data_IF_745258880231
#
_entry.id   IF_745258880231
#
_cell.length_a   1.000
_cell.length_b   1.000
_cell.length_c   1.000
_cell.angle_alpha   90.00
_cell.angle_beta   90.00
_cell.angle_gamma   90.00
#
_symmetry.space_group_name_H-M   'P 1'
#
loop_
_entity.id
_entity.type
_entity.pdbx_description
1 polymer ?
#
# COMPACT_ATOMS: atom_id res chain seq x y z
N UNK A 1 8.97 47.30 12.26
CA UNK A 1 7.96 46.25 12.26
C UNK A 1 7.10 45.38 11.73
N UNK A 2 6.28 46.82 11.01
CA UNK A 2 5.26 46.21 9.88
C UNK A 2 5.65 45.67 8.45
N UNK A 3 6.57 45.60 8.34
CA UNK A 3 7.24 45.09 6.73
C UNK A 3 8.58 44.09 6.97
N UNK A 4 8.74 43.88 8.41
CA UNK A 4 9.10 42.53 9.15
C UNK A 4 8.49 41.40 8.88
N UNK A 5 7.13 41.72 9.17
CA UNK A 5 5.90 40.55 9.77
C UNK A 5 5.39 40.25 8.20
N UNK A 6 5.25 41.27 7.22
CA UNK A 6 5.12 40.44 5.96
C UNK A 6 5.73 39.86 5.53
N UNK A 7 7.29 39.96 5.56
CA UNK A 7 8.21 39.03 4.76
C UNK A 7 8.15 37.61 5.45
N UNK A 8 8.17 37.67 6.97
CA UNK A 8 7.53 36.74 7.26
C UNK A 8 6.41 35.71 6.92
N UNK A 9 5.67 36.48 6.93
CA UNK A 9 4.02 35.92 6.18
C UNK A 9 4.91 35.63 4.85
N UNK A 10 5.27 36.27 4.02
CA UNK A 10 6.00 35.67 2.73
C UNK A 10 6.41 34.47 2.54
N UNK A 11 6.96 34.09 3.63
CA UNK A 11 8.42 32.71 4.02
C UNK A 11 7.32 31.67 4.32
N UNK A 12 6.11 31.79 4.64
CA UNK A 12 5.68 30.54 5.20
C UNK A 12 4.41 30.38 4.32
N UNK A 13 4.62 31.45 3.41
CA UNK A 13 3.23 30.51 2.08
C UNK A 13 4.30 29.92 0.80
N UNK A 14 5.68 29.78 0.93
CA UNK A 14 6.56 28.94 0.19
C UNK A 14 6.75 27.11 1.03
N UNK A 15 5.57 27.40 1.94
CA UNK A 15 5.87 25.54 2.16
C UNK A 15 4.43 25.11 1.68
N UNK A 16 4.78 24.82 -0.15
CA UNK A 16 4.01 24.13 -0.96
C UNK A 16 4.34 22.61 -0.69
N UNK A 17 4.09 22.06 0.06
CA UNK A 17 4.01 20.46 0.13
C UNK A 17 4.41 19.99 -1.07
N UNK A 18 5.70 20.18 -1.89
CA UNK A 18 6.53 19.81 -3.01
C UNK A 18 5.94 17.98 -3.43
N UNK A 19 4.36 18.30 -4.16
CA UNK A 19 4.33 17.03 -5.03
C UNK A 19 5.47 16.79 -5.96
N UNK A 20 6.33 15.83 -5.61
CA UNK A 20 7.41 15.26 -6.00
C UNK A 20 7.16 14.42 -7.02
N UNK A 21 7.16 14.38 -8.35
CA UNK A 21 6.29 13.19 -8.80
C UNK A 21 7.96 12.24 -8.77
N UNK A 22 7.70 11.11 -8.81
CA UNK A 22 8.85 10.04 -8.41
C UNK A 22 10.20 10.35 -9.42
N UNK A 23 11.32 10.41 -8.91
CA UNK A 23 12.52 10.60 -9.92
C UNK A 23 13.15 9.20 -10.14
N UNK A 24 13.96 9.50 -11.26
CA UNK A 24 14.47 8.06 -11.72
C UNK A 24 15.05 7.49 -10.76
N UNK A 25 15.19 7.52 -10.44
CA UNK A 25 15.87 6.48 -8.81
C UNK A 25 14.98 6.04 -8.21
N UNK A 26 13.70 6.41 -7.70
CA UNK A 26 12.43 5.85 -7.29
C UNK A 26 12.04 5.01 -8.49
N UNK A 27 12.01 5.42 -9.99
CA UNK A 27 11.44 4.84 -11.23
C UNK A 27 12.48 3.02 -11.53
N UNK A 28 13.39 3.22 -11.07
CA UNK A 28 14.47 2.28 -11.34
C UNK A 28 14.33 1.83 -10.15
N UNK A 29 14.12 1.97 -8.97
CA UNK A 29 14.21 1.01 -7.63
C UNK A 29 13.10 0.17 -7.90
N UNK A 30 11.65 1.01 -7.99
CA UNK A 30 10.58 0.66 -8.10
C UNK A 30 10.46 -0.88 -9.51
N UNK A 31 11.13 -0.36 -10.23
CA UNK A 31 11.35 -1.75 -11.39
C UNK A 31 11.88 -2.97 -10.77
N UNK A 32 13.23 -2.76 -10.21
CA UNK A 32 14.03 -3.53 -9.90
C UNK A 32 12.99 -4.41 -8.61
N UNK A 33 12.17 -3.91 -7.70
CA UNK A 33 11.98 -4.57 -6.34
C UNK A 33 10.80 -5.24 -7.34
N UNK A 34 9.72 -4.86 -8.11
CA UNK A 34 8.72 -5.41 -8.56
C UNK A 34 9.65 -6.80 -9.60
N UNK A 35 10.70 -6.95 -10.10
CA UNK A 35 11.49 -7.48 -11.15
C UNK A 35 11.86 -8.77 -9.79
N UNK A 36 11.70 -8.77 -8.40
CA UNK A 36 12.24 -9.80 -7.25
C UNK A 36 10.98 -10.90 -7.00
N UNK A 37 9.87 -10.63 -7.79
CA UNK A 37 8.47 -11.21 -7.66
C UNK A 37 8.25 -11.98 -8.88
N UNK A 38 7.63 -13.06 -9.24
CA UNK A 38 6.97 -13.79 -10.07
C UNK A 38 6.02 -12.85 -10.75
N UNK A 39 5.90 -13.03 -12.11
CA UNK A 39 4.66 -11.71 -12.54
C UNK A 39 3.27 -12.04 -11.91
N UNK A 40 3.21 -13.10 -12.03
CA UNK A 40 1.38 -13.62 -11.27
C UNK A 40 1.46 -12.77 -10.33
N UNK A 41 1.91 -12.41 -9.52
CA UNK A 41 2.21 -11.60 -7.78
C UNK A 41 1.84 -10.31 -7.93
N UNK A 42 2.35 -9.14 -8.82
CA UNK A 42 2.89 -7.95 -9.19
C UNK A 42 2.50 -7.54 -10.06
N UNK A 43 1.56 -8.41 -10.88
CA UNK A 43 0.93 -7.80 -12.61
C UNK A 43 -0.29 -6.78 -11.97
N UNK A 44 -0.71 -6.60 -11.19
CA UNK A 44 -1.68 -5.26 -10.51
C UNK A 44 -1.09 -4.13 -10.35
N UNK A 45 -0.12 -3.92 -10.07
CA UNK A 45 0.72 -3.21 -9.96
C UNK A 45 0.99 -2.20 -11.07
N UNK A 46 1.01 -0.66 -11.35
CA UNK A 46 0.79 0.42 -12.57
C UNK A 46 2.75 -0.21 -12.98
N UNK A 47 3.21 -0.43 -14.52
CA UNK A 47 3.72 -0.87 -15.25
C UNK A 47 5.06 0.35 -15.14
N UNK A 48 4.17 1.19 -15.27
CA UNK A 48 5.45 2.27 -14.69
C UNK A 48 4.84 3.80 -13.51
N UNK A 49 5.65 4.10 -13.22
CA UNK A 49 4.84 5.85 -12.17
C UNK A 49 5.13 6.59 -13.39
N UNK A 50 5.64 6.70 -14.58
CA UNK A 50 5.16 7.80 -15.50
C UNK A 50 3.68 7.33 -15.63
N UNK A 51 3.31 8.61 -15.25
CA UNK A 51 1.75 8.97 -15.46
C UNK A 51 1.14 9.24 -17.15
N UNK A 52 0.15 9.52 -17.57
CA UNK A 52 -0.31 10.13 -18.72
C UNK A 52 -0.07 11.42 -18.80
N UNK A 53 0.08 11.95 -19.61
CA UNK A 53 0.11 13.50 -19.71
C UNK A 53 -1.09 14.26 -19.22
N UNK A 54 -1.33 15.31 -18.31
CA UNK A 54 -1.48 15.77 -17.33
C UNK A 54 -2.05 15.53 -16.00
N UNK A 55 -1.69 13.53 -15.95
CA UNK A 55 -1.99 13.10 -14.08
C UNK A 55 -0.86 13.74 -13.36
N UNK A 56 -0.72 14.01 -12.05
CA UNK A 56 0.54 14.85 -11.44
C UNK A 56 0.21 13.53 -9.95
N UNK A 57 1.53 12.48 -10.12
CA UNK A 57 1.25 11.41 -8.49
C UNK A 57 1.84 12.99 -7.58
N UNK A 58 1.00 12.92 -6.79
CA UNK A 58 1.05 13.87 -5.64
C UNK A 58 2.36 13.54 -4.91
N UNK A 59 2.53 12.37 -4.26
CA UNK A 59 3.51 11.99 -3.57
C UNK A 59 3.30 10.43 -3.45
N UNK A 60 4.10 9.65 -4.04
CA UNK A 60 4.37 8.13 -3.96
C UNK A 60 5.47 7.44 -3.15
N UNK A 61 4.83 6.47 -2.31
CA UNK A 61 5.92 5.77 -1.78
C UNK A 61 5.32 4.05 -1.64
N UNK A 62 7.19 3.65 -1.96
CA UNK A 62 7.08 2.23 -1.97
C UNK A 62 7.63 1.48 -1.10
N UNK A 63 6.88 0.53 -0.09
CA UNK A 63 7.18 -0.12 1.38
C UNK A 63 7.58 -1.56 0.87
N UNK A 64 8.61 -1.80 0.88
CA UNK A 64 9.47 -3.39 0.60
C UNK A 64 10.10 -4.01 2.02
N UNK A 65 9.96 -4.92 1.97
CA UNK A 65 11.15 -5.60 3.45
C UNK A 65 12.43 -5.23 2.55
N UNK A 66 13.26 -4.88 3.60
CA UNK A 66 14.88 -4.61 3.44
C UNK A 66 15.59 -5.86 3.72
N UNK A 67 16.47 -6.04 2.48
CA UNK A 67 17.62 -7.45 2.50
C UNK A 67 16.71 -8.55 1.46
N UNK A 68 16.88 -9.89 1.61
CA UNK A 68 16.53 -10.90 1.22
C UNK A 68 14.93 -11.32 1.18
N UNK A 69 14.21 -10.64 2.10
CA UNK A 69 12.85 -11.28 2.33
C UNK A 69 11.40 -10.72 1.37
N UNK A 70 11.17 -11.32 0.93
CA UNK A 70 9.81 -11.08 0.18
C UNK A 70 8.81 -10.97 0.50
N UNK A 71 8.14 -10.46 1.28
CA UNK A 71 6.72 -10.75 2.69
C UNK A 71 6.07 -9.92 2.08
N UNK A 72 6.42 -8.39 1.41
CA UNK A 72 5.14 -7.32 1.18
C UNK A 72 5.92 -6.39 0.37
N UNK A 73 4.78 -5.75 -0.77
CA UNK A 73 5.16 -4.75 -1.27
C UNK A 73 3.77 -3.97 -1.30
N UNK A 74 4.08 -2.44 -0.96
CA UNK A 74 2.81 -1.60 -0.96
C UNK A 74 3.48 -0.75 -2.14
N UNK A 75 2.87 0.13 -2.62
CA UNK A 75 2.52 1.49 -3.28
C UNK A 75 1.47 2.03 -3.71
N UNK A 76 1.62 3.23 -2.54
CA UNK A 76 0.89 4.48 -2.21
C UNK A 76 1.08 5.83 -3.36
N UNK A 77 0.20 6.10 -3.65
CA UNK A 77 0.41 7.29 -4.74
C UNK A 77 -1.18 8.11 -3.94
N UNK A 78 -0.89 9.23 -4.27
CA UNK A 78 -1.61 10.67 -3.71
C UNK A 78 -2.76 10.73 -5.99
N UNK A 79 -3.64 10.40 -5.79
CA UNK A 79 -4.07 10.98 -7.26
C UNK A 79 -5.55 11.16 -6.80
N UNK A 80 -5.56 12.89 -7.65
CA UNK A 80 -6.85 14.01 -7.65
C UNK A 80 -7.41 13.68 -9.07
N UNK A 81 -6.74 13.56 -9.96
CA UNK A 81 -7.41 12.68 -11.33
C UNK A 81 -8.82 11.71 -11.14
N UNK A 82 -10.17 12.27 -11.00
CA UNK A 82 -11.32 11.46 -10.91
C UNK A 82 -11.21 10.52 -11.76
N UNK A 83 -11.23 10.91 -13.81
CA UNK A 83 -11.34 10.25 -14.80
C UNK A 83 -10.82 8.91 -14.59
N UNK A 84 -9.00 8.89 -14.03
CA UNK A 84 -8.11 7.90 -13.63
C UNK A 84 -8.68 7.10 -13.11
N UNK A 85 -9.21 7.40 -11.59
CA UNK A 85 -10.05 6.77 -10.33
C UNK A 85 -11.31 6.10 -11.12
N UNK A 86 -12.08 6.73 -11.37
CA UNK A 86 -13.34 5.58 -12.16
C UNK A 86 -13.20 5.10 -12.74
N UNK A 87 -12.14 4.99 -13.80
CA UNK A 87 -11.79 3.90 -15.38
C UNK A 87 -11.28 3.08 -14.16
N UNK A 88 -10.51 2.76 -13.22
CA UNK A 88 -9.62 2.65 -12.18
C UNK A 88 -10.73 1.76 -11.65
N UNK A 89 -11.58 1.93 -11.10
CA UNK A 89 -12.60 1.47 -10.25
C UNK A 89 -13.43 0.37 -10.91
N UNK A 90 -13.90 1.12 -11.74
CA UNK A 90 -14.74 0.11 -13.02
C UNK A 90 -13.78 -0.95 -13.31
N UNK A 91 -12.43 -0.93 -13.38
CA UNK A 91 -11.43 -2.41 -14.07
C UNK A 91 -11.95 -3.12 -12.76
N UNK A 92 -11.53 -2.64 -11.50
CA UNK A 92 -11.44 -3.15 -10.21
C UNK A 92 -12.91 -3.73 -9.67
N UNK A 93 -13.73 -3.22 -9.88
CA UNK A 93 -15.03 -4.20 -9.59
C UNK A 93 -15.34 -5.17 -10.39
N UNK A 94 -15.01 -5.38 -11.82
CA UNK A 94 -15.05 -6.63 -12.32
C UNK A 94 -13.98 -8.05 -12.14
N UNK A 95 -12.88 -7.12 -11.99
CA UNK A 95 -11.69 -7.96 -11.69
C UNK A 95 -11.51 -8.50 -10.02
N UNK A 96 -11.74 -7.58 -9.04
CA UNK A 96 -11.69 -8.06 -8.00
C UNK A 96 -12.52 -9.65 -7.71
N UNK A 97 -11.85 -10.24 -6.70
CA UNK A 97 -12.27 -11.31 -6.15
C UNK A 97 -13.13 -11.36 -5.18
N UNK A 98 -13.00 -10.54 -4.43
CA UNK A 98 -14.15 -9.06 -3.58
C UNK A 98 -13.92 -8.06 -3.21
N UNK A 99 -15.03 -7.12 -2.86
CA UNK A 99 -14.94 -6.03 -2.18
C UNK A 99 -15.51 -5.34 -1.32
N UNK A 100 -14.37 -5.23 -0.14
CA UNK A 100 -14.21 -5.57 0.97
C UNK A 100 -14.56 -3.87 1.64
N UNK A 101 -15.20 -3.70 3.20
CA UNK A 101 -15.12 -2.13 3.32
C UNK A 101 -13.94 -2.08 4.36
N UNK A 102 -13.10 -0.72 4.22
CA UNK A 102 -12.10 -0.75 5.01
C UNK A 102 -12.14 -0.48 6.52
N UNK A 103 -13.56 -0.08 7.13
CA UNK A 103 -14.03 0.05 8.25
C UNK A 103 -14.10 -1.37 8.94
N UNK A 104 -14.34 -2.99 7.83
CA UNK A 104 -14.40 -4.25 8.67
C UNK A 104 -12.80 -4.23 9.38
N UNK A 105 -12.62 -3.68 10.54
CA UNK A 105 -11.49 -3.95 11.11
C UNK A 105 -11.03 -5.17 11.43
N UNK A 106 -11.41 -6.49 11.32
CA UNK A 106 -11.36 -8.01 11.47
C UNK A 106 -10.93 -8.11 10.21
N UNK A 107 -10.40 -7.87 9.38
CA UNK A 107 -9.74 -7.93 7.98
C UNK A 107 -7.88 -7.72 8.37
N UNK A 108 -7.81 -6.93 9.21
CA UNK A 108 -6.33 -6.17 9.07
C UNK A 108 -4.96 -7.62 9.57
N UNK A 109 -4.39 -7.22 8.69
CA UNK A 109 -2.82 -8.09 9.86
C UNK A 109 -2.38 -7.17 10.64
N UNK A 110 -1.90 -7.95 11.56
CA UNK A 110 -1.55 -7.54 13.15
C UNK A 110 0.09 -6.89 13.06
N UNK A 111 -0.10 -6.27 11.68
CA UNK A 111 1.78 -5.48 11.32
C UNK A 111 1.75 -4.49 11.43
N UNK A 112 3.06 -4.16 12.16
CA UNK A 112 3.48 -2.61 11.90
C UNK A 112 4.41 -2.26 11.36
N UNK A 113 4.33 -1.91 9.69
CA UNK A 113 5.28 -1.74 9.02
C UNK A 113 6.29 0.07 9.10
N UNK A 114 6.06 0.52 10.50
CA UNK A 114 7.24 1.38 10.39
C UNK A 114 8.19 0.76 11.68
N UNK A 115 8.32 -0.42 12.19
CA UNK A 115 8.85 -1.10 13.81
C UNK A 115 9.35 -2.23 12.61
N UNK A 116 8.61 -2.90 11.48
CA UNK A 116 8.61 -4.07 11.24
C UNK A 116 8.42 -5.28 11.98
N UNK A 117 7.28 -5.17 12.62
CA UNK A 117 6.78 -5.96 13.79
C UNK A 117 5.60 -6.69 14.07
N UNK A 118 5.45 -7.95 14.29
CA UNK A 118 3.96 -8.40 14.42
C UNK A 118 3.66 -7.46 15.82
N UNK A 119 2.16 -6.95 16.08
CA UNK A 119 1.79 -6.34 17.28
C UNK A 119 1.38 -7.71 17.43
N UNK A 120 1.70 -7.76 19.24
CA UNK A 120 1.52 -8.78 19.83
C UNK A 120 0.17 -8.56 20.63
N UNK A 121 -0.31 -7.56 20.98
CA UNK A 121 -1.34 -6.90 21.60
C UNK A 121 -2.61 -7.59 21.36
N UNK A 122 -3.30 -8.27 22.56
CA UNK A 122 -4.54 -9.03 22.69
C UNK A 122 -5.60 -8.65 22.12
N UNK A 123 -5.88 -7.58 21.78
CA UNK A 123 -7.49 -6.78 21.70
C UNK A 123 -7.13 -6.64 19.69
N UNK A 124 -5.63 -7.08 19.20
CA UNK A 124 -5.32 -6.56 17.64
C UNK A 124 -5.50 -8.20 17.34
N UNK A 125 -4.49 -9.08 18.29
CA UNK A 125 -3.95 -10.53 17.91
C UNK A 125 -5.60 -11.32 17.58
N UNK A 126 -6.90 -11.04 18.80
CA UNK A 126 -7.83 -11.66 18.89
C UNK A 126 -8.98 -11.13 18.02
N UNK A 127 -9.14 -10.15 17.63
CA UNK A 127 -9.39 -10.33 15.94
C UNK A 127 -9.47 -10.78 15.26
N UNK A 128 -9.46 -12.20 15.08
CA UNK A 128 -8.90 -13.61 14.30
C UNK A 128 -9.73 -12.91 12.79
N UNK A 129 -8.96 -13.06 11.54
CA UNK A 129 -9.39 -13.36 10.87
C UNK A 129 -10.37 -14.39 10.20
N UNK A 130 -10.95 -15.18 11.09
CA UNK A 130 -12.21 -16.14 11.88
C UNK A 130 -12.86 -16.71 9.75
N UNK A 131 -11.59 -16.88 8.77
CA UNK A 131 -11.43 -17.08 7.44
C UNK A 131 -11.92 -16.65 6.24
N UNK A 132 -11.84 -14.98 7.29
CA UNK A 132 -11.67 -13.98 5.82
C UNK A 132 -10.37 -13.65 5.55
N UNK A 133 -10.09 -13.07 4.12
CA UNK A 133 -8.73 -12.67 3.47
C UNK A 133 -8.23 -11.60 4.22
N UNK A 134 -6.83 -12.15 4.61
CA UNK A 134 -5.81 -11.21 5.17
C UNK A 134 -5.55 -9.37 4.07
N UNK A 135 -5.64 -8.55 4.70
CA UNK A 135 -5.47 -7.11 4.42
C UNK A 135 -4.72 -6.33 4.96
N UNK A 136 -3.18 -5.59 4.86
CA UNK A 136 -2.77 -4.75 5.05
C UNK A 136 -3.33 -3.90 6.17
N UNK A 137 -2.60 -3.59 7.06
CA UNK A 137 -3.17 -2.53 7.99
C UNK A 137 -1.98 -1.35 7.48
N UNK A 138 -3.25 -0.66 6.90
CA UNK A 138 -2.80 1.10 6.58
C UNK A 138 -2.39 2.08 7.07
N UNK A 139 -2.87 1.75 8.51
CA UNK A 139 -2.73 2.74 10.06
C UNK A 139 -1.45 2.41 10.60
N UNK A 140 -1.00 1.44 10.17
CA UNK A 140 0.27 0.82 10.64
C UNK A 140 1.07 1.02 9.80
N UNK A 141 0.90 1.69 8.65
CA UNK A 141 2.29 2.20 7.39
C UNK A 141 3.22 2.98 8.01
N UNK A 142 4.00 3.08 7.46
CA UNK A 142 5.21 4.08 8.12
C UNK A 142 5.13 5.45 7.63
N UNK A 143 4.14 6.13 7.00
CA UNK A 143 4.04 7.35 6.69
C UNK A 143 2.58 7.24 7.55
N UNK A 144 2.56 8.57 8.04
CA UNK A 144 0.92 8.38 8.51
C UNK A 144 -0.03 9.42 7.96
N UNK A 145 -0.96 8.85 6.97
CA UNK A 145 -2.22 9.30 6.48
C UNK A 145 -3.01 10.23 7.09
N UNK A 146 -3.37 11.16 6.75
CA UNK A 146 -4.29 11.92 6.84
C UNK A 146 -6.04 11.17 7.04
N UNK A 147 -6.82 11.64 8.21
CA UNK A 147 -8.04 11.13 8.23
C UNK A 147 -8.77 10.03 7.14
N UNK A 148 -8.85 10.85 6.23
CA UNK A 148 -9.63 10.78 5.00
C UNK A 148 -9.36 9.78 4.38
N UNK A 149 -7.73 9.38 4.24
CA UNK A 149 -7.60 7.96 4.20
C UNK A 149 -7.41 6.23 4.51
N UNK A 150 -8.49 6.89 5.90
CA UNK A 150 -9.33 5.71 6.67
C UNK A 150 -10.38 5.32 5.90
N UNK A 151 -10.78 6.30 4.84
CA UNK A 151 -12.35 5.89 4.55
C UNK A 151 -11.97 5.46 3.02
N UNK A 152 -12.41 4.57 2.39
CA UNK A 152 -12.30 3.76 0.97
C UNK A 152 -12.86 2.44 1.22
N UNK A 153 -12.69 1.67 -0.15
CA UNK A 153 -13.05 0.69 -0.71
C UNK A 153 -11.89 -0.23 -0.79
N UNK A 154 -11.92 -1.78 -0.34
CA UNK A 154 -10.68 -2.52 -0.93
C UNK A 154 -11.12 -3.40 -1.82
N UNK A 155 -10.35 -3.61 -3.15
CA UNK A 155 -10.69 -4.51 -4.09
C UNK A 155 -9.37 -5.68 -4.02
N UNK A 156 -9.97 -6.64 -3.32
CA UNK A 156 -8.96 -7.85 -3.52
C UNK A 156 -9.33 -8.74 -4.61
N UNK A 157 -8.10 -8.79 -4.99
CA UNK A 157 -7.78 -9.36 -6.57
C UNK A 157 -7.55 -10.71 -6.55
N UNK A 158 -7.04 -10.59 -5.18
CA UNK A 158 -6.61 -12.84 -5.42
C UNK A 158 -5.82 -12.57 -4.10
N UNK A 159 -6.21 -13.71 -3.16
CA UNK A 159 -5.78 -14.60 -2.30
C UNK A 159 -5.93 -16.10 -2.11
N UNK A 160 -4.67 -17.03 -2.05
CA UNK A 160 -4.51 -18.01 -2.44
C UNK A 160 -3.26 -18.48 -1.25
N UNK A 161 -4.16 -19.76 -0.97
CA UNK A 161 -2.72 -20.44 -0.15
C UNK A 161 -1.68 -21.68 -1.22
N UNK A 162 -0.96 -21.98 -0.21
CA UNK A 162 0.08 -22.73 -1.28
C UNK A 162 1.72 -22.31 -1.44
N UNK A 163 2.61 -22.75 -2.02
CA UNK A 163 3.50 -21.96 -2.16
C UNK A 163 3.79 -21.08 -3.39
N UNK A 164 4.00 -19.87 -3.26
CA UNK A 164 4.13 -19.07 -4.40
C UNK A 164 5.82 -18.08 -4.50
N UNK A 165 6.49 -18.40 -3.21
CA UNK A 165 7.86 -18.12 -3.52
C UNK A 165 8.80 -18.87 -2.75
N UNK A 166 9.74 -18.76 -2.81
CA UNK A 166 11.31 -20.00 -2.04
C UNK A 166 11.14 -19.55 -0.76
N UNK A 167 11.27 -20.44 0.48
CA UNK A 167 11.21 -20.48 2.07
C UNK A 167 12.48 -19.34 1.99
N UNK A 168 13.34 -18.79 1.38
CA UNK A 168 14.39 -18.52 1.51
C UNK A 168 14.64 -16.70 1.40
N UNK A 169 12.71 -16.84 0.89
CA UNK A 169 12.74 -15.56 0.51
C UNK A 169 11.60 -14.76 1.91
N UNK A 170 11.17 -15.77 2.52
CA UNK A 170 9.97 -15.59 3.25
C UNK A 170 10.59 -15.42 4.55
N UNK A 171 10.74 -14.19 5.51
CA UNK A 171 10.75 -14.10 6.47
C UNK A 171 10.31 -15.15 7.95
N UNK A 172 10.75 -15.74 9.01
CA UNK A 172 10.27 -16.48 9.72
C UNK A 172 8.62 -16.06 10.45
N UNK A 173 9.11 -14.67 10.49
CA UNK A 173 7.91 -13.94 11.37
C UNK A 173 6.64 -13.56 10.22
N UNK A 174 6.93 -13.63 9.19
CA UNK A 174 5.78 -13.30 7.68
C UNK A 174 5.99 -11.49 8.62
N UNK A 175 4.71 -12.03 7.87
CA UNK A 175 3.66 -9.97 8.35
C UNK A 175 2.42 -10.95 9.81
N UNK A 176 2.88 -11.77 9.66
CA UNK A 176 1.43 -11.80 10.85
C UNK A 176 0.40 -12.98 10.21
N UNK A 177 0.05 -13.15 9.40
CA UNK A 177 -0.61 -14.34 8.60
C UNK A 177 -0.62 -14.86 9.40
N UNK A 178 -1.79 -16.02 9.34
CA UNK A 178 -2.35 -16.78 10.11
C UNK A 178 -1.61 -18.16 9.69
N UNK A 179 -1.16 -19.14 10.75
CA UNK A 179 -0.38 -20.18 10.06
C UNK A 179 -1.41 -20.92 8.63
N UNK A 180 -2.73 -20.99 8.93
CA UNK A 180 -3.26 -21.14 7.94
C UNK A 180 -2.94 -20.69 6.28
N UNK A 181 -2.28 -19.45 5.97
CA UNK A 181 -2.06 -18.79 5.37
C UNK A 181 -0.11 -19.19 4.92
N UNK A 182 0.20 -20.01 5.64
CA UNK A 182 1.63 -20.41 5.66
C UNK A 182 2.02 -20.68 4.21
N UNK A 183 3.13 -19.94 3.40
CA UNK A 183 3.63 -19.85 2.38
C UNK A 183 2.53 -18.95 1.05
N UNK A 184 1.20 -18.52 1.53
CA UNK A 184 0.08 -17.99 0.84
C UNK A 184 0.48 -16.89 0.49
N UNK A 185 -0.73 -15.88 -0.44
CA UNK A 185 -0.79 -14.04 -0.77
C UNK A 185 -1.89 -13.94 -0.16
N UNK A 186 -1.70 -12.47 0.00
CA UNK A 186 -2.80 -11.78 -1.01
C UNK A 186 -2.74 -10.10 -1.51
N UNK A 187 -3.82 -10.28 -2.06
CA UNK A 187 -2.92 -8.93 -3.26
C UNK A 187 -4.50 -8.30 -3.31
N UNK A 188 -3.99 -6.97 -3.72
CA UNK A 188 -5.51 -5.47 -4.04
C UNK A 188 -5.07 -3.92 -4.23
N UNK A 189 -6.13 -3.79 -4.24
CA UNK A 189 -5.42 -1.93 -4.53
C UNK A 189 -6.87 -1.96 -3.80
N UNK A 190 -6.37 -0.43 -2.55
CA UNK A 190 -7.66 -0.06 -2.06
C UNK A 190 -7.48 1.22 -2.84
N UNK A 191 -9.01 1.97 -3.05
CA UNK A 191 -9.01 3.13 -3.43
C UNK A 191 -9.31 4.15 -2.25
N UNK A 192 -9.01 5.18 -2.17
CA UNK A 192 -9.26 6.20 -0.43
C UNK A 192 -9.51 7.35 -1.45
N UNK A 193 -10.34 8.46 -0.11
CA UNK A 193 -10.72 9.37 -1.02
C UNK A 193 -9.30 10.37 -1.34
N UNK A 194 -8.53 10.18 -1.25
CA UNK A 194 -7.44 10.90 -2.10
C UNK A 194 -5.65 10.30 -2.34
N UNK A 195 -6.14 9.15 -2.67
CA UNK A 195 -5.18 8.35 -2.92
C UNK A 195 -5.16 6.48 -3.23
N UNK A 196 -4.54 5.77 -3.91
CA UNK A 196 -4.77 4.39 -4.33
C UNK A 196 -3.66 3.86 -3.75
N UNK A 197 -3.94 2.43 -2.87
CA UNK A 197 -2.71 1.47 -2.35
C UNK A 197 -2.35 0.49 -3.31
N UNK A 198 -2.06 0.19 -4.14
CA UNK A 198 -1.60 -1.31 -4.66
C UNK A 198 -0.68 -1.46 -3.49
N UNK A 199 -1.01 -3.28 -3.05
CA UNK A 199 -0.34 -3.42 -2.23
C UNK A 199 -0.56 -5.36 -2.41
N UNK A 200 0.75 -6.16 -2.04
CA UNK A 200 0.75 -7.36 -1.92
C UNK A 200 1.82 -7.86 -0.61
N UNK A 201 0.92 -9.23 -0.15
CA UNK A 201 1.43 -9.41 1.14
C UNK A 201 1.53 -10.94 0.84
N UNK A 202 2.77 -11.48 1.43
CA UNK A 202 3.36 -12.88 1.45
C UNK A 202 3.71 -13.37 2.72
N UNK A 203 3.50 -14.76 2.79
CA UNK A 203 4.09 -15.34 4.35
C UNK A 203 4.37 -16.22 4.14
#
# INVERSE_FOLDING_TARGET
>A
MKSLILLIILLFLTSCQENKSPTEEHKRNYKEILSLYPNSLVAHFPQDLDLPQGLHWGFSDLLFPRGRYLSYIHLAIVCDDQLYVDSLEKRLSIDSKEILNFKDTCLFIPYDYRTFEIIKEDSVKNRRLNGKYPVPNFRRWHYQFVPEFYEGTIYLLDARKGYFLPDSCLSRYGVGLSKDWNHGYTRGVTIMKKGIVYWLEVW
#
